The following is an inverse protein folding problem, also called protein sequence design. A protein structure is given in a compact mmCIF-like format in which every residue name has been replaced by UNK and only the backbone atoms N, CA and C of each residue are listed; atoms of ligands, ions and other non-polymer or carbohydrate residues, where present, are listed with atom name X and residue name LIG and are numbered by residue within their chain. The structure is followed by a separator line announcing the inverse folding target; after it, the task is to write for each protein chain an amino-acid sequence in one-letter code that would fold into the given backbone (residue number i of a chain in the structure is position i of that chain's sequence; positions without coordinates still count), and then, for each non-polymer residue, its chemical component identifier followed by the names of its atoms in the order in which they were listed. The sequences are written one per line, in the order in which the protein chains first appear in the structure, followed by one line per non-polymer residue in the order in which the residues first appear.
data_IF_960896666615
#
_entry.id   IF_960896666615
#
_cell.length_a   1.000
_cell.length_b   1.000
_cell.length_c   1.000
_cell.angle_alpha   90.00
_cell.angle_beta   90.00
_cell.angle_gamma   90.00
#
_symmetry.space_group_name_H-M   'P 1'
#
loop_
_entity.id
_entity.type
_entity.pdbx_description
1 polymer ?
#
# COMPACT_ATOMS: atom_id res chain seq x y z
N UNK A 1 20.11 6.20 18.38
CA UNK A 1 19.09 5.94 19.25
C UNK A 1 17.56 6.21 18.17
N UNK A 2 16.45 6.32 19.38
CA UNK A 2 14.86 6.44 18.38
C UNK A 2 14.52 7.38 17.36
N UNK A 3 15.53 8.75 17.43
CA UNK A 3 14.55 9.80 17.08
C UNK A 3 15.93 9.81 15.39
N UNK A 4 17.09 8.76 15.61
CA UNK A 4 17.96 8.64 14.33
C UNK A 4 17.21 7.98 13.61
N UNK A 5 16.93 6.93 14.07
CA UNK A 5 16.45 5.50 13.13
C UNK A 5 15.05 6.07 12.45
N UNK A 6 14.02 7.12 12.86
CA UNK A 6 13.01 7.86 12.42
C UNK A 6 13.38 8.82 11.75
N UNK A 7 14.58 10.02 12.10
CA UNK A 7 14.89 10.73 10.57
C UNK A 7 15.59 10.28 9.31
N UNK A 8 16.18 9.02 9.78
CA UNK A 8 16.95 8.15 8.73
C UNK A 8 15.43 7.20 7.87
N UNK A 9 14.17 6.99 8.67
CA UNK A 9 13.53 6.45 8.11
C UNK A 9 12.41 7.19 6.88
N UNK A 10 12.52 8.66 7.55
CA UNK A 10 11.91 9.60 6.85
C UNK A 10 12.30 10.15 5.24
N UNK A 11 13.71 10.15 5.68
CA UNK A 11 14.79 10.28 3.97
C UNK A 11 14.47 9.11 3.15
N UNK A 12 14.51 8.04 3.45
CA UNK A 12 14.30 6.81 2.99
C UNK A 12 12.52 6.61 2.36
N UNK A 13 11.52 6.94 2.79
CA UNK A 13 10.25 6.73 2.57
C UNK A 13 10.34 7.90 1.09
N UNK A 14 10.92 9.53 1.52
CA UNK A 14 10.99 10.65 0.27
C UNK A 14 11.78 9.92 -0.59
N UNK A 15 12.97 9.50 -0.23
CA UNK A 15 13.95 8.98 -1.69
C UNK A 15 12.86 8.13 -2.68
N UNK A 16 12.21 6.83 -2.21
CA UNK A 16 11.53 5.82 -2.72
C UNK A 16 10.42 6.57 -3.62
N UNK A 17 9.34 7.66 -2.52
CA UNK A 17 8.46 8.09 -3.53
C UNK A 17 8.84 9.34 -4.91
N UNK A 18 9.75 9.47 -4.03
CA UNK A 18 10.74 10.55 -5.45
C UNK A 18 10.68 9.80 -6.53
N UNK A 19 11.58 8.71 -6.35
CA UNK A 19 11.85 7.60 -7.42
C UNK A 19 10.99 7.33 -7.98
N UNK A 20 9.93 6.45 -7.31
CA UNK A 20 8.47 6.17 -8.36
C UNK A 20 7.92 7.18 -8.66
N UNK A 21 7.74 8.66 -8.64
CA UNK A 21 7.20 9.62 -9.06
C UNK A 21 7.95 9.94 -10.70
N UNK A 22 9.33 10.08 -10.07
CA UNK A 22 10.47 9.90 -11.26
C UNK A 22 9.82 8.80 -12.54
N UNK A 23 9.60 7.86 -12.36
CA UNK A 23 9.61 6.62 -13.32
C UNK A 23 8.38 6.84 -14.03
N UNK A 24 7.30 7.53 -13.73
CA UNK A 24 5.91 7.76 -14.11
C UNK A 24 5.16 6.50 -13.03
N UNK A 25 5.36 6.01 -12.14
CA UNK A 25 5.03 5.04 -11.11
C UNK A 25 3.28 5.30 -11.44
N UNK A 26 3.31 6.18 -10.38
CA UNK A 26 1.68 7.04 -10.00
C UNK A 26 0.93 7.55 -11.10
N UNK A 27 -0.05 7.54 -11.31
CA UNK A 27 -0.89 7.73 -12.87
C UNK A 27 -2.21 8.44 -12.17
N UNK A 28 -2.81 9.60 -12.64
CA UNK A 28 -3.60 10.18 -12.69
C UNK A 28 -4.92 9.30 -12.57
N UNK A 29 -5.82 9.24 -11.33
CA UNK A 29 -6.94 8.27 -11.76
C UNK A 29 -6.70 6.45 -11.89
N UNK A 30 -5.76 6.41 -11.05
CA UNK A 30 -5.32 4.76 -10.65
C UNK A 30 -5.57 5.32 -9.05
N UNK A 31 -5.68 3.56 -8.80
CA UNK A 31 -5.61 3.35 -7.29
C UNK A 31 -4.22 2.45 -7.33
N UNK A 32 -4.14 2.90 -6.15
CA UNK A 32 -2.23 1.85 -5.76
C UNK A 32 -2.58 1.66 -4.47
N UNK A 33 -2.44 0.12 -4.02
CA UNK A 33 -2.63 -0.48 -2.75
C UNK A 33 -1.01 -0.28 -1.71
N UNK A 34 -1.36 0.23 -0.45
CA UNK A 34 -0.68 -0.34 0.21
C UNK A 34 -0.64 -1.14 1.12
N UNK A 35 0.30 -1.46 1.62
CA UNK A 35 0.53 -2.78 2.96
C UNK A 35 1.61 -2.56 3.05
N UNK A 36 1.11 -2.46 5.11
CA UNK A 36 2.44 -1.74 5.97
C UNK A 36 2.17 -2.33 7.43
N UNK A 37 3.34 -3.12 7.49
CA UNK A 37 3.43 -3.35 9.08
C UNK A 37 4.54 -2.17 9.72
N UNK A 38 4.07 -1.13 10.79
CA UNK A 38 4.50 -0.30 11.25
C UNK A 38 5.38 -1.03 12.23
N UNK A 39 5.15 -2.20 12.78
CA UNK A 39 5.86 -2.75 13.42
C UNK A 39 7.49 -3.34 12.66
N UNK A 40 7.62 -3.87 11.75
CA UNK A 40 8.51 -3.89 11.00
C UNK A 40 9.42 -2.82 10.78
N UNK A 41 8.79 -1.82 10.46
CA UNK A 41 9.32 -0.42 10.11
C UNK A 41 10.48 0.10 11.75
N UNK A 42 9.83 -0.32 12.49
CA UNK A 42 10.11 -0.13 13.78
C UNK A 42 11.35 -1.00 14.03
N UNK A 43 11.44 -2.62 13.14
CA UNK A 43 12.32 -3.19 13.89
C UNK A 43 11.92 -4.11 15.25
N UNK A 44 10.89 -4.62 15.21
CA UNK A 44 9.46 -4.60 16.62
C UNK A 44 9.18 -6.11 15.80
N UNK A 45 8.99 -7.26 16.03
CA UNK A 45 7.43 -8.15 16.08
C UNK A 45 6.26 -8.21 15.00
N UNK A 46 5.58 -8.73 14.24
CA UNK A 46 4.73 -8.08 13.45
C UNK A 46 3.87 -8.11 15.10
N UNK A 47 2.83 -6.73 14.53
CA UNK A 47 1.32 -6.94 15.70
C UNK A 47 1.60 -6.79 17.13
N UNK A 48 3.18 -6.12 17.49
CA UNK A 48 3.70 -6.14 18.80
C UNK A 48 3.67 -4.80 19.43
N UNK A 49 3.60 -3.29 18.72
CA UNK A 49 3.39 -2.28 18.82
C UNK A 49 3.02 -1.91 18.02
N UNK A 50 2.07 -1.78 16.79
CA UNK A 50 2.03 -0.28 16.08
C UNK A 50 1.94 1.08 15.83
N UNK A 51 2.68 1.78 15.55
CA UNK A 51 3.23 2.79 15.77
C UNK A 51 2.25 3.81 15.03
N UNK A 52 1.71 4.66 15.44
CA UNK A 52 0.25 5.28 14.75
C UNK A 52 1.26 6.58 14.19
N UNK A 53 2.57 7.01 14.73
CA UNK A 53 3.37 7.92 14.71
C UNK A 53 4.24 7.80 12.98
N UNK A 54 4.11 6.11 13.51
CA UNK A 54 4.74 5.78 11.79
C UNK A 54 4.05 5.67 10.89
N UNK A 55 2.55 5.03 11.07
CA UNK A 55 1.14 5.29 10.21
C UNK A 55 0.97 6.73 9.76
N UNK A 56 0.95 7.54 10.79
CA UNK A 56 0.72 9.57 10.11
C UNK A 56 1.32 9.54 9.31
N UNK A 57 2.97 9.29 9.68
CA UNK A 57 4.05 9.77 8.86
C UNK A 57 4.19 9.34 7.17
N UNK A 58 3.66 7.72 7.14
CA UNK A 58 3.46 7.17 5.90
C UNK A 58 2.23 8.09 5.42
N UNK A 59 0.96 7.83 5.82
CA UNK A 59 0.06 8.45 5.66
C UNK A 59 0.06 9.95 4.80
N UNK A 60 0.85 10.60 5.53
CA UNK A 60 0.99 12.20 4.77
C UNK A 60 2.41 12.19 4.07
N UNK A 61 3.06 11.53 4.13
CA UNK A 61 3.89 11.57 2.53
C UNK A 61 3.17 10.85 1.62
N UNK A 62 2.16 9.79 1.41
CA UNK A 62 1.58 9.34 0.39
C UNK A 62 0.46 10.34 -0.07
N UNK A 63 -0.21 11.25 0.96
CA UNK A 63 -1.44 12.40 0.52
C UNK A 63 -0.70 13.66 0.05
N UNK A 64 0.62 13.77 0.11
CA UNK A 64 1.35 14.36 -0.81
C UNK A 64 1.57 14.15 -2.04
N UNK A 65 1.81 12.48 -2.47
CA UNK A 65 2.05 12.31 -3.90
C UNK A 65 0.76 12.11 -4.31
N UNK A 66 -0.57 11.86 -3.83
CA UNK A 66 -2.09 12.18 -4.47
C UNK A 66 -1.84 13.29 -4.85
N UNK A 67 -1.82 14.43 -4.21
CA UNK A 67 -1.81 16.20 -4.24
C UNK A 67 -0.83 16.47 -6.05
N UNK A 68 0.16 16.01 -6.17
CA UNK A 68 1.10 15.93 -6.93
C UNK A 68 0.54 15.54 -8.35
N UNK A 69 -0.03 13.97 -8.01
CA UNK A 69 -0.18 13.13 -9.37
C UNK A 69 -1.23 12.40 -9.66
N UNK A 70 -2.53 13.10 -8.98
CA UNK A 70 -3.51 12.80 -8.88
C UNK A 70 -3.80 10.47 -8.35
N UNK A 71 -2.91 10.14 -8.10
CA UNK A 71 -3.19 8.64 -7.38
C UNK A 71 -4.00 8.58 -6.87
N UNK A 72 -5.19 7.68 -6.17
CA UNK A 72 -5.92 7.35 -5.15
C UNK A 72 -5.04 6.03 -4.38
N UNK A 73 -4.64 6.26 -3.09
CA UNK A 73 -3.96 5.57 -2.11
C UNK A 73 -5.08 4.64 -1.47
N UNK A 74 -5.12 3.52 -1.59
CA UNK A 74 -6.12 2.30 -0.79
C UNK A 74 -5.23 1.58 0.36
N UNK A 75 -5.74 1.29 1.27
CA UNK A 75 -5.18 0.41 2.90
C UNK A 75 -5.83 -0.61 2.88
N UNK A 76 -4.56 -1.94 2.69
CA UNK A 76 -4.77 -2.94 3.35
C UNK A 76 -5.07 -3.01 4.67
N UNK A 77 -5.58 -4.02 5.07
CA UNK A 77 -5.79 -4.35 6.66
C UNK A 77 -5.24 -6.06 6.58
N UNK A 78 -4.98 -6.47 8.05
CA UNK A 78 -4.18 -7.30 8.26
C UNK A 78 -5.24 -8.16 7.91
N UNK A 79 -4.79 -9.27 8.37
CA UNK A 79 -5.24 -11.08 7.95
C UNK A 79 -6.39 -11.00 9.42
N UNK A 80 -6.67 -10.13 10.30
CA UNK A 80 -7.85 -10.39 11.73
C UNK A 80 -8.96 -9.87 10.92
N UNK A 81 -9.25 -9.28 9.66
CA UNK A 81 -9.66 -8.56 9.03
C UNK A 81 -10.28 -8.82 7.81
N UNK A 82 -9.48 -9.92 7.76
CA UNK A 82 -9.22 -10.66 6.17
C UNK A 82 -8.73 -10.04 5.11
N UNK A 83 -7.51 -9.06 5.84
CA UNK A 83 -7.18 -8.34 4.63
C UNK A 83 -8.01 -7.12 3.68
N UNK A 84 -9.27 -6.81 4.28
CA UNK A 84 -10.36 -6.03 3.31
C UNK A 84 -9.66 -4.36 3.31
N UNK A 85 -9.76 -3.65 2.97
CA UNK A 85 -9.24 -2.41 2.06
C UNK A 85 -9.51 -1.32 2.85
N UNK A 86 -8.92 -0.42 3.21
CA UNK A 86 -9.82 0.71 3.53
C UNK A 86 -9.44 1.35 2.42
N UNK A 87 -10.76 2.46 2.02
CA UNK A 87 -10.59 3.51 0.36
C UNK A 87 -11.06 4.25 0.83
N UNK A 88 -11.21 5.70 0.23
CA UNK A 88 -12.73 7.03 0.02
C UNK A 88 -13.89 6.22 -1.13
N UNK A 89 -14.38 7.03 -0.48
CA UNK A 89 -15.79 6.14 -1.14
C UNK A 89 -16.08 6.34 -2.43
N UNK A 90 -15.24 7.85 -3.01
CA UNK A 90 -14.90 8.28 -4.18
C UNK A 90 -14.79 7.35 -4.92
N UNK A 91 -13.95 6.82 -4.36
CA UNK A 91 -13.20 5.40 -5.28
C UNK A 91 -13.87 4.05 -5.30
N UNK A 92 -14.82 4.14 -5.21
CA UNK A 92 -15.97 2.90 -4.37
C UNK A 92 -16.23 2.11 -6.07
N UNK A 93 -16.70 1.15 -6.79
CA UNK A 93 -16.86 0.63 -7.92
C UNK A 93 -17.87 -0.52 -7.30
N UNK A 94 -19.46 -0.30 -7.42
CA UNK A 94 -20.16 -1.40 -6.89
C UNK A 94 -20.31 -2.59 -8.26
N UNK A 95 -19.55 -2.12 -9.05
CA UNK A 95 -19.87 -3.62 -9.90
C UNK A 95 -18.48 -4.21 -9.59
N UNK A 96 -17.39 -4.04 -8.87
CA UNK A 96 -16.18 -4.85 -9.01
C UNK A 96 -15.55 -4.85 -7.04
N UNK A 97 -16.24 -4.42 -6.49
CA UNK A 97 -15.96 -3.96 -5.05
C UNK A 97 -17.30 -4.16 -4.02
N UNK A 98 -17.14 -4.66 -2.91
CA UNK A 98 -18.31 -5.15 -2.15
C UNK A 98 -17.72 -4.43 -0.85
N UNK A 99 -18.77 -3.10 -0.34
CA UNK A 99 -18.91 -2.99 0.98
C UNK A 99 -19.35 -3.70 1.99
N UNK A 100 -17.89 -3.82 2.91
CA UNK A 100 -17.81 -4.66 4.19
C UNK A 100 -18.48 -3.56 5.39
N UNK A 101 -18.88 -4.25 6.68
CA UNK A 101 -19.28 -3.13 7.70
C UNK A 101 -18.05 -3.22 9.00
N UNK A 102 -17.07 -4.00 8.37
CA UNK A 102 -15.56 -3.68 9.40
C UNK A 102 -14.80 -2.67 9.50
N UNK A 103 -14.53 -1.94 10.99
CA UNK A 103 -13.97 -0.79 10.95
C UNK A 103 -12.35 -1.04 11.79
N UNK A 104 -11.58 -1.04 10.62
CA UNK A 104 -10.12 -1.40 11.24
C UNK A 104 -9.83 -0.49 12.58
N UNK A 105 -8.89 -1.48 13.42
CA UNK A 105 -8.73 -0.98 14.79
C UNK A 105 -7.02 -1.39 14.80
N UNK A 106 -6.48 -0.76 15.46
CA UNK A 106 -4.70 -1.22 15.85
C UNK A 106 -4.55 -2.95 15.52
N UNK A 107 -5.14 -3.26 16.58
CA UNK A 107 -5.31 -4.57 16.66
C UNK A 107 -5.99 -5.55 15.95
N UNK A 108 -6.68 -4.97 15.18
CA UNK A 108 -7.62 -5.56 13.96
C UNK A 108 -7.52 -4.61 12.68
N UNK A 109 -6.25 -4.64 11.89
CA UNK A 109 -6.51 -4.27 10.52
C UNK A 109 -4.99 -3.09 10.35
N UNK A 110 -4.15 -2.95 11.62
CA UNK A 110 -3.20 -2.15 11.40
C UNK A 110 -3.22 -0.94 12.01
N UNK A 111 -2.04 -0.36 12.11
CA UNK A 111 -1.75 0.69 12.33
C UNK A 111 -2.30 1.92 11.35
N UNK A 112 -1.95 1.47 10.02
CA UNK A 112 -1.84 2.55 8.61
C UNK A 112 -3.03 1.94 8.30
N UNK A 113 -3.95 1.22 8.27
CA UNK A 113 -5.27 1.23 7.47
C UNK A 113 -6.19 1.88 8.55
N UNK A 114 -5.89 1.86 9.68
CA UNK A 114 -6.67 2.52 11.55
C UNK A 114 -6.90 4.40 10.95
N UNK A 115 -5.51 4.36 10.75
CA UNK A 115 -5.29 5.90 10.38
C UNK A 115 -5.85 6.48 9.36
N UNK A 116 -5.43 5.33 8.14
CA UNK A 116 -5.91 6.17 6.87
C UNK A 116 -7.86 6.25 7.42
N UNK A 117 -8.38 5.40 7.62
CA UNK A 117 -9.70 5.14 7.99
C UNK A 117 -10.19 6.14 9.11
N UNK A 118 -9.15 6.63 9.85
CA UNK A 118 -9.80 8.09 10.85
C UNK A 118 -9.37 9.37 10.07
N UNK A 119 -8.56 9.47 9.09
CA UNK A 119 -8.13 10.78 8.46
C UNK A 119 -8.56 10.82 7.12
N UNK A 120 -9.11 9.73 5.83
CA UNK A 120 -9.90 9.63 4.90
C UNK A 120 -11.34 10.80 4.95
N UNK A 121 -11.67 11.33 3.95
CA UNK A 121 -12.69 12.31 4.18
C UNK A 121 -13.99 11.34 3.90
N UNK A 122 -14.16 10.51 3.76
CA UNK A 122 -15.09 9.60 3.53
C UNK A 122 -14.99 8.33 3.75
N UNK A 123 -14.73 7.36 4.52
CA UNK A 123 -13.93 6.24 4.54
C UNK A 123 -15.11 5.24 4.31
N UNK A 124 -14.58 4.01 3.85
CA UNK A 124 -15.18 2.80 3.51
C UNK A 124 -14.15 1.42 3.74
N UNK A 125 -14.78 0.56 3.93
CA UNK A 125 -14.18 -0.41 3.64
C UNK A 125 -14.71 -1.32 2.97
N UNK A 126 -13.83 -2.56 1.86
CA UNK A 126 -14.06 -3.36 1.25
C UNK A 126 -13.52 -4.44 1.45
N UNK A 127 -14.66 -5.47 0.73
CA UNK A 127 -13.90 -6.98 0.77
C UNK A 127 -12.37 -7.46 0.20
N UNK A 128 -12.27 -6.99 -1.42
CA UNK A 128 -11.58 -7.21 -1.85
C UNK A 128 -10.94 -6.30 -3.35
N UNK A 129 -9.95 -5.71 -3.69
CA UNK A 129 -9.79 -5.02 -4.84
C UNK A 129 -9.00 -5.86 -5.58
N UNK A 130 -8.82 -5.30 -7.19
CA UNK A 130 -8.01 -5.40 -7.74
C UNK A 130 -7.91 -4.33 -8.64
N UNK A 131 -6.10 -4.13 -8.62
CA UNK A 131 -5.53 -2.74 -8.47
C UNK A 131 -4.20 -2.82 -9.78
N UNK A 132 -4.09 -1.59 -10.17
CA UNK A 132 -2.97 -2.10 -10.70
C UNK A 132 -1.34 -2.02 -10.05
N UNK A 133 -1.49 -1.68 -9.36
CA UNK A 133 0.23 -0.85 -8.70
C UNK A 133 -0.05 -1.38 -7.04
N UNK A 134 1.26 -1.50 -6.55
CA UNK A 134 0.87 -1.78 -5.28
C UNK A 134 2.26 -1.65 -4.40
N UNK A 135 2.56 -0.41 -3.16
CA UNK A 135 3.53 -1.18 -2.42
C UNK A 135 3.62 -1.85 -1.12
N UNK A 136 3.96 -2.37 -0.39
CA UNK A 136 4.57 -2.95 0.28
C UNK A 136 5.59 -3.10 1.40
N UNK A 137 5.09 -3.01 2.50
CA UNK A 137 6.46 -2.15 3.73
C UNK A 137 5.87 -3.20 4.60
N UNK A 138 7.12 -3.97 4.61
CA UNK A 138 6.82 -4.57 5.87
C UNK A 138 6.58 -6.25 5.35
N UNK A 139 6.19 -6.90 4.48
CA UNK A 139 6.28 -8.22 3.73
C UNK A 139 5.04 -8.54 4.02
N UNK A 140 4.11 -7.66 3.64
CA UNK A 140 2.27 -7.70 4.14
C UNK A 140 1.68 -8.62 3.33
N UNK A 141 2.45 -8.99 2.21
CA UNK A 141 1.81 -9.79 1.05
C UNK A 141 0.45 -8.80 0.66
N UNK A 142 0.66 -7.84 -0.61
CA UNK A 142 -0.64 -7.53 -1.29
C UNK A 142 -0.92 -8.11 -2.65
N UNK A 143 -0.18 -9.35 -3.13
CA UNK A 143 -0.93 -9.93 -4.08
C UNK A 143 -1.88 -10.09 -4.74
N UNK A 144 -2.38 -10.23 -3.88
CA UNK A 144 -3.89 -10.97 -4.34
C UNK A 144 -4.66 -9.43 -4.25
N UNK A 145 -4.04 -8.87 -4.31
CA UNK A 145 -4.93 -7.09 -4.34
C UNK A 145 -4.18 -6.58 -6.11
N UNK A 146 -3.52 -7.15 -6.66
CA UNK A 146 -2.78 -6.69 -7.62
C UNK A 146 -3.26 -7.41 -8.72
N UNK A 147 -3.55 -6.58 -10.13
CA UNK A 147 -4.10 -7.06 -11.24
C UNK A 147 -3.36 -7.77 -12.30
N UNK A 148 -3.62 -8.96 -12.48
CA UNK A 148 -2.63 -9.71 -13.52
C UNK A 148 -2.59 -9.22 -14.85
N UNK A 149 -0.93 -9.49 -15.43
CA UNK A 149 0.19 -10.29 -14.73
C UNK A 149 0.73 -9.00 -13.43
N UNK A 150 0.80 -9.41 -12.46
CA UNK A 150 1.75 -8.52 -12.06
C UNK A 150 3.07 -8.79 -11.66
N UNK A 151 3.93 -7.50 -11.67
CA UNK A 151 5.82 -7.66 -12.30
C UNK A 151 5.94 -7.40 -10.58
N UNK A 152 7.52 -7.21 -10.63
CA UNK A 152 8.05 -6.00 -9.59
C UNK A 152 8.67 -5.16 -10.25
N UNK A 153 8.68 -3.67 -9.68
CA UNK A 153 9.66 -2.99 -9.94
C UNK A 153 10.62 -2.51 -8.97
N UNK A 154 11.51 -1.92 -9.60
CA UNK A 154 12.72 -2.19 -9.02
C UNK A 154 13.20 -0.91 -8.46
N UNK A 155 13.43 -0.74 -7.64
CA UNK A 155 13.93 0.47 -6.56
C UNK A 155 15.24 0.63 -5.86
N UNK A 156 15.97 1.87 -5.91
CA UNK A 156 17.52 2.14 -5.30
C UNK A 156 16.91 1.23 -3.62
N UNK A 157 15.55 2.08 -3.30
CA UNK A 157 15.26 2.02 -1.68
C UNK A 157 14.48 0.71 -1.73
N UNK A 158 15.28 -0.17 -0.87
CA UNK A 158 14.41 -1.38 -0.68
C UNK A 158 14.15 -1.37 0.75
N UNK A 159 14.55 -0.92 1.61
CA UNK A 159 13.70 -0.73 3.20
C UNK A 159 13.54 0.46 3.51
N UNK A 160 12.61 0.63 4.77
CA UNK A 160 11.99 1.72 4.91
C UNK A 160 11.97 1.41 6.49
N UNK A 161 12.94 1.65 7.75
CA UNK A 161 13.03 1.53 8.96
C UNK A 161 13.93 0.43 8.42
N UNK A 162 13.75 -0.91 9.22
CA UNK A 162 13.59 -2.73 9.30
C UNK A 162 13.32 -3.30 8.40
N UNK A 163 11.79 -2.40 7.76
CA UNK A 163 10.83 -3.10 7.32
C UNK A 163 11.17 -3.22 5.16
N UNK A 164 11.28 -4.33 4.92
CA UNK A 164 11.42 -5.02 3.68
C UNK A 164 10.69 -3.87 2.57
N UNK A 165 10.61 -3.01 1.43
CA UNK A 165 9.54 -2.94 0.80
C UNK A 165 9.59 -3.39 -1.00
N UNK A 166 8.84 -3.83 -1.23
CA UNK A 166 8.30 -4.42 -2.04
C UNK A 166 7.54 -3.68 -3.20
N UNK A 167 7.18 -3.58 -4.84
CA UNK A 167 6.44 -2.72 -5.15
C UNK A 167 6.38 -3.27 -6.57
N UNK A 168 5.03 -3.27 -6.97
CA UNK A 168 4.27 -4.24 -7.63
C UNK A 168 3.79 -3.40 -8.53
N UNK A 169 3.58 -3.62 -10.08
CA UNK A 169 2.93 -2.97 -11.25
C UNK A 169 2.09 -3.90 -11.64
N UNK A 170 1.16 -3.81 -12.82
CA UNK A 170 0.52 -4.84 -14.05
C UNK A 170 0.67 -4.35 -15.06
N UNK A 171 0.52 -5.42 -15.78
CA UNK A 171 0.94 -5.71 -17.25
C UNK A 171 -0.15 -6.09 -18.08
N UNK A 172 -0.13 -5.68 -19.31
CA UNK A 172 -1.35 -6.21 -19.88
C UNK A 172 -1.13 -7.79 -19.95
N UNK A 173 -2.17 -8.63 -20.09
CA UNK A 173 -1.50 -10.23 -20.25
C UNK A 173 -1.41 -10.82 -21.67
N UNK A 174 -0.11 -11.09 -21.44
CA UNK A 174 0.13 -11.94 -23.18
C UNK A 174 -0.21 -13.35 -23.46
N UNK A 175 -1.25 -13.51 -24.04
CA UNK A 175 -1.89 -14.84 -24.22
C UNK A 175 -1.84 -14.78 -25.71
N UNK A 176 -0.96 -16.22 -26.22
CA UNK A 176 -0.67 -16.37 -27.35
C UNK A 176 0.73 -15.93 -27.98
N UNK A 177 1.40 -14.94 -27.39
CA UNK A 177 2.37 -14.73 -27.62
C UNK A 177 3.43 -15.43 -28.64
N UNK A 178 4.92 -14.81 -28.85
CA UNK A 178 5.92 -15.56 -29.61
C UNK A 178 6.41 -16.84 -29.07
N UNK A 179 6.36 -16.82 -27.42
CA UNK A 179 6.87 -18.19 -26.60
C UNK A 179 6.10 -18.94 -25.98
N UNK A 180 4.56 -19.00 -26.60
CA UNK A 180 3.76 -19.66 -25.71
C UNK A 180 3.62 -20.58 -27.27
N UNK A 181 3.70 -21.87 -26.48
CA UNK A 181 3.50 -23.32 -26.94
C UNK A 181 2.42 -23.66 -27.56
N UNK A 182 1.54 -24.48 -28.16
CA UNK A 182 0.41 -24.88 -28.56
C UNK A 182 0.27 -26.55 -28.76
N UNK A 183 -0.55 -27.45 -28.67
CA UNK A 183 -0.40 -28.77 -28.75
C UNK A 183 -1.10 -29.32 -29.94
#
# INVERSE_FOLDING_TARGET
TRKESSAASDVYKRQLLDELKTKSFFKDDELCIIGCSTSEVIGERIGSVGSMEVAKDIFEALKEIETETGVSFVFQGCEHINRAITIEKANFDPLTMEEVTVVPDVHAGGSLATYAYQHMADPIVVETINVPKGIDIGQTLIGMHIKHVAIPERTSVKQIGEAIVTIASSRPKKIGGERAKYN
#
